data_IF_649795537626
#
_entry.id   IF_649795537626
#
_cell.length_a   1.000
_cell.length_b   1.000
_cell.length_c   1.000
_cell.angle_alpha   90.00
_cell.angle_beta   90.00
_cell.angle_gamma   90.00
#
_symmetry.space_group_name_H-M   'P 1'
#
loop_
_entity.id
_entity.type
_entity.pdbx_description
1 polymer ?
#
# COMPACT_ATOMS: atom_id res chain seq x y z
N UNK A 1 -9.35 29.76 3.91
CA UNK A 1 -8.18 29.25 3.18
C UNK A 1 -8.02 27.81 3.61
N UNK A 2 -7.79 26.92 2.89
CA UNK A 2 -7.53 25.23 3.65
C UNK A 2 -6.16 25.43 3.24
N UNK A 3 -5.24 25.48 4.53
CA UNK A 3 -3.52 25.19 4.78
C UNK A 3 -3.40 23.88 4.93
N UNK A 4 -2.05 23.42 4.38
CA UNK A 4 -1.46 21.92 4.79
C UNK A 4 -0.59 22.40 5.53
N UNK A 5 0.24 21.57 6.32
CA UNK A 5 1.77 21.42 7.02
C UNK A 5 3.06 20.88 5.33
N UNK A 6 3.86 21.41 5.15
CA UNK A 6 4.98 21.26 4.57
C UNK A 6 6.15 21.39 5.37
N UNK A 7 6.72 19.90 4.60
CA UNK A 7 8.05 19.55 5.08
C UNK A 7 8.91 19.42 4.21
N UNK A 8 10.25 19.82 4.72
CA UNK A 8 11.25 19.88 3.92
C UNK A 8 12.12 18.08 3.80
N UNK A 9 12.29 17.87 2.40
CA UNK A 9 12.48 16.26 2.72
C UNK A 9 13.69 16.38 2.21
N UNK A 10 14.77 15.29 2.69
CA UNK A 10 15.98 15.47 2.42
C UNK A 10 16.22 13.97 1.75
N UNK A 11 16.54 13.81 0.19
CA UNK A 11 16.96 12.56 0.14
C UNK A 11 18.28 12.64 -0.41
N UNK A 12 19.03 11.85 -0.45
CA UNK A 12 20.64 11.02 -0.72
C UNK A 12 20.33 9.69 -1.42
N UNK A 13 20.59 9.64 -2.66
CA UNK A 13 20.53 8.31 -3.42
C UNK A 13 21.77 8.53 -4.24
N UNK A 14 22.25 7.42 -4.85
CA UNK A 14 22.97 7.10 -6.36
C UNK A 14 22.72 7.64 -7.41
N UNK A 15 22.85 8.44 -7.67
CA UNK A 15 22.94 9.24 -9.15
C UNK A 15 21.89 7.98 -9.90
N UNK A 16 22.03 6.99 -10.24
CA UNK A 16 21.11 6.46 -11.37
C UNK A 16 19.57 6.24 -11.36
N UNK A 17 19.14 6.41 -9.89
CA UNK A 17 18.00 6.28 -9.45
C UNK A 17 17.18 8.04 -9.12
N UNK A 18 18.07 8.99 -9.33
CA UNK A 18 17.68 10.86 -8.82
C UNK A 18 16.38 10.87 -10.02
N UNK A 19 16.74 10.00 -11.41
CA UNK A 19 15.10 10.38 -12.29
C UNK A 19 14.12 9.67 -11.94
N UNK A 20 14.04 8.77 -11.04
CA UNK A 20 12.75 7.81 -10.09
C UNK A 20 12.04 8.62 -9.46
N UNK A 21 13.43 9.18 -8.81
CA UNK A 21 12.68 9.56 -7.30
C UNK A 21 12.27 11.13 -7.51
N UNK A 22 13.07 11.90 -8.67
CA UNK A 22 12.25 12.64 -9.11
C UNK A 22 10.53 12.94 -9.73
N UNK A 23 10.46 12.12 -11.03
CA UNK A 23 9.21 11.32 -11.16
C UNK A 23 8.09 11.25 -10.06
N UNK A 24 8.45 9.96 -9.31
CA UNK A 24 7.57 9.70 -8.39
C UNK A 24 7.17 10.91 -6.86
N UNK A 25 8.21 11.74 -6.75
CA UNK A 25 8.11 13.03 -5.86
C UNK A 25 6.67 14.03 -6.29
N UNK A 26 7.20 14.25 -7.54
CA UNK A 26 6.69 15.09 -8.51
C UNK A 26 5.11 14.99 -8.39
N UNK A 27 4.34 13.32 -8.52
CA UNK A 27 3.13 13.04 -8.56
C UNK A 27 2.85 13.45 -7.14
N UNK A 28 3.48 13.30 -5.78
CA UNK A 28 3.21 13.52 -4.82
C UNK A 28 3.31 15.47 -4.17
N UNK A 29 3.29 16.16 -5.41
CA UNK A 29 3.02 17.06 -4.85
C UNK A 29 4.65 17.72 -4.51
N UNK A 30 5.99 17.55 -4.08
CA UNK A 30 7.26 17.57 -4.29
C UNK A 30 7.29 18.82 -4.79
N UNK A 31 8.07 19.71 -4.69
CA UNK A 31 9.21 20.77 -5.46
C UNK A 31 9.72 21.13 -5.21
N UNK A 32 11.47 21.00 -6.24
CA UNK A 32 12.55 20.10 -6.04
C UNK A 32 13.27 21.69 -5.91
N UNK A 33 13.44 22.21 -4.46
CA UNK A 33 14.19 23.12 -4.02
C UNK A 33 16.35 23.66 -4.53
N UNK A 34 16.54 22.54 -4.05
CA UNK A 34 17.98 22.32 -4.65
C UNK A 34 18.48 20.95 -4.79
N UNK A 35 19.71 21.01 -5.57
CA UNK A 35 20.61 19.40 -6.08
C UNK A 35 21.37 19.74 -5.51
N UNK A 36 22.17 19.06 -4.67
CA UNK A 36 24.05 18.58 -4.61
C UNK A 36 24.23 17.74 -4.85
N UNK A 37 25.43 17.80 -5.76
CA UNK A 37 26.34 16.35 -6.16
C UNK A 37 27.05 16.30 -5.07
N UNK A 38 26.82 14.98 -4.28
CA UNK A 38 27.45 14.74 -3.18
C UNK A 38 29.20 13.68 -3.56
N UNK A 39 29.54 13.45 -2.83
CA UNK A 39 31.21 12.21 -3.54
C UNK A 39 30.63 11.55 -4.97
N UNK A 40 31.64 11.02 -5.96
CA UNK A 40 31.37 10.46 -7.34
C UNK A 40 30.01 9.44 -6.49
N UNK A 41 29.39 9.70 -7.27
CA UNK A 41 27.81 8.97 -7.84
C UNK A 41 26.80 9.19 -6.84
N UNK A 42 26.88 9.77 -5.97
CA UNK A 42 25.49 10.06 -5.04
C UNK A 42 25.02 11.49 -5.33
N UNK A 43 24.12 11.79 -4.91
CA UNK A 43 23.43 12.98 -4.88
C UNK A 43 22.35 13.43 -3.83
N UNK A 44 22.10 14.39 -3.90
CA UNK A 44 21.70 14.91 -2.39
C UNK A 44 20.20 16.15 -3.15
N UNK A 45 19.08 15.25 -2.79
CA UNK A 45 18.00 16.36 -3.39
C UNK A 45 17.13 16.90 -2.31
N UNK A 46 16.65 18.25 -2.16
CA UNK A 46 15.90 18.88 -0.75
C UNK A 46 14.60 19.14 -1.56
N UNK A 47 13.48 18.76 -1.37
CA UNK A 47 12.11 19.20 -1.92
C UNK A 47 11.41 19.52 -0.37
N UNK A 48 10.08 20.68 -1.13
CA UNK A 48 9.40 21.34 -0.22
C UNK A 48 7.71 20.00 -0.90
N UNK A 49 7.53 19.48 0.43
CA UNK A 49 6.62 18.25 0.12
C UNK A 49 5.41 18.18 1.16
N UNK A 50 4.12 18.48 0.51
CA UNK A 50 3.19 18.19 1.57
C UNK A 50 3.15 16.82 2.63
N UNK A 51 3.06 17.09 3.93
CA UNK A 51 3.50 15.99 4.98
C UNK A 51 2.44 14.72 4.34
N UNK A 52 1.39 14.75 3.78
CA UNK A 52 0.74 13.95 3.02
C UNK A 52 1.25 13.34 1.64
N UNK A 53 1.65 13.75 1.39
CA UNK A 53 2.60 13.40 0.38
C UNK A 53 3.63 12.48 0.56
N UNK A 54 4.53 12.58 2.06
CA UNK A 54 5.08 12.09 2.18
C UNK A 54 4.86 9.93 2.78
N UNK A 55 3.38 10.30 3.28
CA UNK A 55 3.02 8.74 3.32
C UNK A 55 3.32 7.71 2.28
N UNK A 56 3.60 6.11 2.79
CA UNK A 56 4.41 5.57 2.40
C UNK A 56 5.50 5.67 1.50
N UNK A 57 6.01 6.45 1.73
CA UNK A 57 6.93 7.18 0.09
C UNK A 57 8.24 6.12 1.06
N UNK A 58 8.62 6.12 2.26
CA UNK A 58 9.85 5.60 2.40
C UNK A 58 10.14 4.20 2.18
N UNK A 59 8.62 3.63 1.87
CA UNK A 59 9.29 2.02 1.67
C UNK A 59 9.31 2.26 0.37
N UNK A 60 8.77 3.02 -0.82
CA UNK A 60 8.59 2.89 -1.99
C UNK A 60 10.07 3.62 -2.43
N UNK A 61 10.91 4.57 -1.85
CA UNK A 61 12.12 4.70 -2.34
C UNK A 61 13.23 3.56 -1.56
N UNK A 62 13.19 2.65 -0.68
CA UNK A 62 13.91 1.68 -0.46
C UNK A 62 13.51 0.70 -1.66
N UNK A 63 12.24 0.24 -1.87
CA UNK A 63 12.38 -0.87 -3.38
C UNK A 63 12.89 -0.36 -4.77
N UNK A 64 12.83 0.93 -5.30
CA UNK A 64 13.20 1.79 -6.01
C UNK A 64 14.74 1.97 -6.21
N UNK A 65 15.31 2.06 -4.57
CA UNK A 65 16.96 1.92 -4.94
C UNK A 65 17.50 1.05 -4.38
N UNK A 66 16.77 -0.16 -3.98
CA UNK A 66 17.56 -1.22 -3.61
C UNK A 66 17.90 -0.86 -2.17
N UNK A 67 17.36 -0.44 -1.10
CA UNK A 67 18.07 -0.24 -0.25
C UNK A 67 18.60 0.97 -0.11
N UNK A 68 19.29 1.39 -1.26
CA UNK A 68 20.20 2.66 -1.29
C UNK A 68 20.09 3.99 -0.50
N UNK A 69 18.47 4.52 -1.06
CA UNK A 69 18.03 5.79 -0.59
C UNK A 69 18.38 5.81 0.95
N UNK A 70 18.20 7.02 1.12
CA UNK A 70 18.31 7.36 2.78
C UNK A 70 17.61 8.99 2.45
N UNK A 71 16.68 8.83 3.58
CA UNK A 71 15.63 10.15 3.53
C UNK A 71 15.56 11.21 4.81
N UNK A 72 15.53 11.79 4.71
CA UNK A 72 15.02 12.14 6.23
C UNK A 72 13.92 13.91 6.00
N UNK A 73 13.01 14.18 7.11
CA UNK A 73 11.89 15.09 6.93
C UNK A 73 11.94 16.10 8.27
N UNK A 74 12.09 17.12 8.43
CA UNK A 74 11.05 17.99 8.85
C UNK A 74 10.20 18.98 8.64
N UNK A 75 9.32 19.62 9.60
CA UNK A 75 8.23 20.28 9.18
C UNK A 75 8.95 21.84 8.84
N UNK A 76 8.43 22.46 7.93
CA UNK A 76 9.05 23.54 7.35
C UNK A 76 7.87 24.85 7.37
N UNK A 77 6.65 24.83 7.19
CA UNK A 77 5.93 25.77 7.42
C UNK A 77 4.30 25.17 6.52
N UNK A 78 3.40 26.12 7.06
CA UNK A 78 2.20 25.85 6.59
C UNK A 78 1.70 26.66 5.29
N UNK A 79 1.67 25.81 4.46
CA UNK A 79 1.07 26.85 2.85
C UNK A 79 -0.36 26.20 2.57
N UNK A 80 -0.95 27.02 1.31
CA UNK A 80 -2.50 26.41 0.96
C UNK A 80 -2.15 25.09 0.03
N UNK A 81 -3.14 24.54 0.40
CA UNK A 81 -3.27 23.37 -0.05
C UNK A 81 -3.41 23.30 -1.49
N UNK A 82 -2.84 22.30 -2.29
CA UNK A 82 -2.38 22.21 -3.67
C UNK A 82 -3.22 21.29 -4.19
N UNK A 83 -4.27 21.02 -3.84
CA UNK A 83 -4.87 19.59 -4.45
C UNK A 83 -4.46 18.33 -4.23
N UNK A 84 -5.47 17.09 -4.43
CA UNK A 84 -5.22 15.92 -4.46
C UNK A 84 -4.07 15.22 -4.94
N UNK A 85 -3.57 14.15 -4.30
CA UNK A 85 -2.65 13.92 -4.21
C UNK A 85 -2.85 12.55 -5.08
N UNK A 86 -2.34 11.47 -6.27
CA UNK A 86 -2.70 10.80 -6.75
C UNK A 86 -3.70 9.93 -6.38
N UNK A 87 -4.93 9.56 -6.63
CA UNK A 87 -6.01 8.80 -6.61
C UNK A 87 -5.60 7.24 -6.17
N UNK A 88 -6.16 6.55 -5.34
CA UNK A 88 -6.23 5.41 -4.92
C UNK A 88 -6.23 4.62 -5.94
N UNK A 89 -4.99 3.83 -6.42
CA UNK A 89 -5.25 2.36 -7.69
C UNK A 89 -5.87 1.58 -7.93
N UNK A 90 -6.38 0.76 -6.43
CA UNK A 90 -6.75 -0.34 -5.87
C UNK A 90 -8.01 0.00 -4.74
N UNK A 91 -9.20 -1.04 -5.04
CA UNK A 91 -10.15 -0.79 -4.20
C UNK A 91 -9.99 -2.30 -3.26
N UNK A 92 -10.89 -2.55 -2.44
CA UNK A 92 -10.70 -3.47 -0.71
C UNK A 92 -11.24 -4.23 -1.03
N UNK A 93 -11.30 -5.49 -0.55
CA UNK A 93 -11.86 -6.80 -0.41
C UNK A 93 -12.55 -6.85 0.91
N UNK A 94 -13.87 -6.75 0.92
CA UNK A 94 -14.62 -6.58 2.26
C UNK A 94 -15.44 -7.44 2.89
N UNK A 95 -15.05 -8.16 3.97
CA UNK A 95 -15.64 -9.05 4.27
C UNK A 95 -17.34 -8.98 4.54
N UNK A 96 -18.19 -10.07 3.84
CA UNK A 96 -19.49 -10.08 3.56
C UNK A 96 -20.49 -10.59 5.31
N UNK A 97 -19.46 -11.16 6.26
CA UNK A 97 -19.88 -11.60 7.71
C UNK A 97 -19.04 -12.03 8.47
N UNK A 98 -19.50 -12.18 9.58
CA UNK A 98 -18.39 -11.89 10.39
C UNK A 98 -18.50 -14.08 10.71
N UNK A 99 -17.41 -14.23 11.12
CA UNK A 99 -16.63 -15.74 11.76
C UNK A 99 -15.65 -16.20 11.58
N UNK A 100 -14.78 -17.31 10.68
CA UNK A 100 -13.16 -17.59 10.75
C UNK A 100 -13.22 -17.86 9.23
N UNK A 101 -12.17 -16.93 8.86
CA UNK A 101 -11.49 -17.07 7.71
C UNK A 101 -10.96 -18.72 7.46
N UNK A 102 -11.21 -19.56 6.63
CA UNK A 102 -11.50 -20.44 5.96
C UNK A 102 -10.46 -20.71 4.63
N UNK A 103 -9.73 -21.90 4.17
CA UNK A 103 -8.89 -22.14 3.26
C UNK A 103 -9.91 -21.94 2.06
N UNK A 104 -11.14 -22.62 2.02
CA UNK A 104 -12.02 -22.57 1.01
C UNK A 104 -12.39 -20.96 0.26
N UNK A 105 -12.86 -20.49 1.30
CA UNK A 105 -13.31 -19.11 1.63
C UNK A 105 -12.21 -18.14 0.97
N UNK A 106 -11.17 -18.19 1.67
CA UNK A 106 -9.87 -17.45 0.91
C UNK A 106 -9.32 -18.01 -0.65
N UNK A 107 -9.27 -19.10 -0.64
CA UNK A 107 -9.17 -19.54 -2.19
C UNK A 107 -10.14 -18.86 -3.12
N UNK A 108 -11.54 -18.93 -2.81
CA UNK A 108 -12.48 -18.74 -3.58
C UNK A 108 -12.09 -16.92 -4.05
N UNK A 109 -11.43 -16.08 -2.52
CA UNK A 109 -11.34 -14.74 -3.01
C UNK A 109 -10.09 -14.44 -4.23
N UNK A 110 -9.05 -15.28 -3.29
CA UNK A 110 -7.70 -14.74 -3.62
C UNK A 110 -7.27 -14.33 -5.32
N UNK A 111 -8.47 -14.76 -5.97
CA UNK A 111 -8.34 -14.06 -7.57
C UNK A 111 -8.82 -13.03 -7.55
N UNK A 112 -9.22 -12.25 -6.92
CA UNK A 112 -9.91 -10.90 -6.74
C UNK A 112 -8.83 -9.77 -5.96
N UNK A 113 -7.76 -10.68 -5.89
CA UNK A 113 -6.92 -9.81 -5.16
C UNK A 113 -5.96 -10.18 -3.77
N UNK A 114 -4.94 -9.35 -2.99
CA UNK A 114 -4.19 -9.47 -2.28
C UNK A 114 -4.94 -9.58 -1.12
N UNK A 115 -4.85 -11.11 -0.37
CA UNK A 115 -5.37 -11.01 0.74
C UNK A 115 -4.32 -10.48 2.32
N UNK A 116 -5.03 -9.84 3.14
CA UNK A 116 -4.32 -9.97 4.35
C UNK A 116 -4.43 -11.14 5.79
N UNK A 117 -5.79 -11.50 5.26
CA UNK A 117 -5.89 -12.34 6.34
C UNK A 117 -5.64 -14.21 6.01
N UNK A 118 -5.10 -15.00 7.30
CA UNK A 118 -5.24 -16.14 7.14
C UNK A 118 -6.07 -17.21 7.28
N UNK A 119 -6.13 -18.25 7.03
CA UNK A 119 -7.24 -19.43 7.42
C UNK A 119 -6.99 -19.64 8.93
N UNK A 120 -8.37 -19.44 9.97
CA UNK A 120 -8.06 -19.49 11.61
C UNK A 120 -7.92 -17.86 11.47
N UNK A 121 -7.95 -17.02 11.23
CA UNK A 121 -8.25 -15.71 11.77
C UNK A 121 -9.50 -15.42 11.89
N UNK A 122 -10.08 -14.38 12.85
CA UNK A 122 -11.27 -14.28 13.31
C UNK A 122 -11.45 -13.08 12.21
N UNK A 123 -12.94 -12.84 11.68
CA UNK A 123 -13.51 -11.74 10.81
C UNK A 123 -14.82 -11.13 11.47
N UNK A 124 -14.84 -10.14 11.16
CA UNK A 124 -16.37 -9.48 11.66
C UNK A 124 -16.76 -9.22 10.25
N UNK A 125 -17.70 -8.84 9.85
CA UNK A 125 -18.55 -8.15 9.12
C UNK A 125 -18.16 -6.47 8.74
N UNK A 126 -17.81 -5.92 7.05
CA UNK A 126 -17.34 -4.77 6.83
C UNK A 126 -15.88 -4.85 7.21
N UNK A 127 -15.12 -5.82 7.47
CA UNK A 127 -13.66 -5.66 7.18
C UNK A 127 -12.96 -6.11 6.24
N UNK A 128 -12.12 -5.14 6.16
CA UNK A 128 -11.43 -4.91 5.51
C UNK A 128 -10.05 -6.03 5.36
N UNK A 129 -10.43 -7.20 4.57
CA UNK A 129 -9.40 -8.52 4.08
C UNK A 129 -8.61 -8.74 3.03
N UNK A 130 -8.36 -7.47 2.30
CA UNK A 130 -7.30 -7.60 1.66
C UNK A 130 -7.79 -6.08 0.33
N UNK A 131 -6.58 -6.48 -0.52
CA UNK A 131 -6.60 -5.20 -1.78
C UNK A 131 -6.78 -5.86 -2.73
N UNK A 132 -8.10 -5.22 -3.47
CA UNK A 132 -8.67 -5.92 -4.69
C UNK A 132 -7.83 -5.44 -5.98
N UNK A 133 -7.48 -6.12 -7.03
CA UNK A 133 -6.88 -5.86 -8.17
C UNK A 133 -7.30 -4.62 -9.13
N UNK A 134 -8.53 -4.46 -8.66
CA UNK A 134 -9.22 -3.36 -9.58
C UNK A 134 -9.24 -1.98 -8.86
N UNK A 135 -9.80 -1.29 -9.22
CA UNK A 135 -10.18 -0.04 -8.57
C UNK A 135 -11.52 0.24 -8.00
N UNK A 136 -11.86 -1.03 -7.38
CA UNK A 136 -12.86 -1.09 -6.86
C UNK A 136 -12.89 -2.12 -5.56
N UNK A 137 -14.32 -1.59 -4.91
CA UNK A 137 -14.26 -2.39 -3.73
C UNK A 137 -15.54 -3.73 -3.60
N UNK A 138 -14.83 -4.44 -3.03
CA UNK A 138 -15.57 -6.03 -3.48
C UNK A 138 -15.93 -6.34 -2.34
N UNK A 139 -17.18 -6.56 -1.85
CA UNK A 139 -17.72 -7.77 -0.73
C UNK A 139 -16.94 -8.91 -0.93
N UNK A 140 -16.62 -10.06 -0.11
CA UNK A 140 -16.32 -11.71 -0.36
C UNK A 140 -16.64 -12.22 0.88
N UNK A 141 -16.91 -13.46 0.81
CA UNK A 141 -16.82 -14.23 1.53
C UNK A 141 -15.43 -15.12 1.94
N UNK A 142 -15.02 -14.84 3.35
CA UNK A 142 -13.67 -15.36 3.39
C UNK A 142 -14.13 -16.49 4.30
N UNK A 143 -15.18 -16.19 5.31
CA UNK A 143 -16.07 -17.56 5.74
C UNK A 143 -16.21 -18.49 5.52
N UNK A 144 -16.83 -18.53 4.55
CA UNK A 144 -17.72 -19.20 3.10
C UNK A 144 -17.06 -21.03 3.23
N UNK A 145 -17.65 -21.70 3.54
CA UNK A 145 -17.41 -23.48 4.18
C UNK A 145 -17.91 -24.29 2.78
N UNK A 146 -16.72 -25.06 2.32
CA UNK A 146 -17.11 -25.84 1.26
C UNK A 146 -18.38 -27.13 1.82
N UNK A 147 -19.76 -26.88 1.14
CA UNK A 147 -20.57 -27.79 1.10
C UNK A 147 -20.46 -29.29 0.66
N UNK A 148 -20.11 -29.80 1.37
CA UNK A 148 -20.16 -31.28 1.20
C UNK A 148 -21.39 -31.73 0.74
N UNK A 149 -21.64 -32.12 -0.55
CA UNK A 149 -22.48 -32.42 -1.07
C UNK A 149 -21.71 -34.33 -1.04
N UNK A 150 -22.90 -35.28 -0.33
CA UNK A 150 -22.90 -36.97 -0.03
C UNK A 150 -22.62 -37.93 -1.67
N UNK A 151 -21.92 -36.80 -2.54
CA UNK A 151 -21.46 -37.66 -3.71
C UNK A 151 -20.08 -38.19 -3.19
N UNK A 152 -19.94 -39.59 -3.44
CA UNK A 152 -18.92 -40.06 -3.45
C UNK A 152 -17.58 -39.73 -4.72
N UNK A 153 -16.97 -38.35 -4.80
CA UNK A 153 -16.13 -38.21 -5.39
C UNK A 153 -14.53 -38.87 -4.76
N UNK A 154 -14.36 -39.69 -5.10
CA UNK A 154 -12.98 -40.36 -4.96
C UNK A 154 -11.91 -39.73 -6.08
N UNK A 155 -12.01 -38.54 -5.32
CA UNK A 155 -10.99 -37.38 -6.15
C UNK A 155 -10.58 -36.79 -4.92
N UNK A 156 -9.35 -37.10 -4.80
CA UNK A 156 -8.14 -35.99 -4.19
C UNK A 156 -8.76 -34.87 -3.51
N UNK A 157 -8.76 -34.77 -2.25
CA UNK A 157 -8.43 -33.43 -1.65
C UNK A 157 -7.11 -32.77 -1.96
N UNK A 158 -7.28 -32.50 -3.12
CA UNK A 158 -6.48 -31.21 -3.61
C UNK A 158 -6.03 -30.28 -2.86
N UNK A 159 -5.39 -30.27 -2.11
CA UNK A 159 -4.54 -29.05 -1.48
C UNK A 159 -5.10 -27.59 -1.56
N UNK A 160 -5.50 -26.85 -1.22
CA UNK A 160 -5.71 -26.00 -1.94
C UNK A 160 -4.65 -24.62 -1.90
N UNK A 161 -3.96 -24.00 -2.93
CA UNK A 161 -2.80 -23.97 -2.70
C UNK A 161 -3.45 -22.13 -2.24
N UNK A 162 -3.48 -21.70 -1.38
CA UNK A 162 -3.35 -20.59 -0.77
C UNK A 162 -1.56 -19.72 -1.25
N UNK A 163 -2.47 -18.15 -1.46
CA UNK A 163 -1.15 -17.54 -2.24
C UNK A 163 -0.76 -17.09 -0.46
N UNK A 164 0.56 -16.80 -0.24
CA UNK A 164 0.81 -16.18 0.96
C UNK A 164 0.04 -14.93 1.45
N UNK A 165 -0.46 -14.64 2.21
CA UNK A 165 -1.00 -13.06 3.07
C UNK A 165 -0.28 -12.26 2.60
N UNK A 166 -0.54 -11.19 2.45
CA UNK A 166 0.67 -9.65 2.55
C UNK A 166 0.52 -9.31 3.85
N UNK A 167 1.79 -9.33 5.01
CA UNK A 167 1.98 -8.75 6.11
C UNK A 167 2.45 -7.61 5.84
N UNK A 168 1.04 -6.18 6.28
CA UNK A 168 1.57 -4.73 5.94
C UNK A 168 2.28 -4.39 7.37
N UNK A 169 3.05 -3.57 7.52
CA UNK A 169 3.57 -3.37 8.33
C UNK A 169 2.64 -1.79 8.92
N UNK A 170 2.77 -1.31 9.93
CA UNK A 170 2.08 0.13 10.56
C UNK A 170 1.59 0.53 9.35
N UNK A 171 3.02 1.60 8.77
CA UNK A 171 3.40 2.83 7.92
C UNK A 171 2.21 2.16 6.79
N UNK A 172 2.51 1.07 6.46
CA UNK A 172 1.52 0.69 5.27
C UNK A 172 -0.26 0.18 5.08
N UNK A 173 -0.69 0.01 6.44
CA UNK A 173 -1.61 -0.24 6.95
C UNK A 173 -2.40 1.31 6.81
N UNK A 174 -1.68 2.40 7.68
CA UNK A 174 -1.78 3.30 7.67
C UNK A 174 -2.14 4.27 6.02
N UNK A 175 -1.16 3.91 5.08
CA UNK A 175 -1.22 4.42 3.94
C UNK A 175 -2.18 3.75 3.20
N UNK A 176 -2.69 2.40 3.36
CA UNK A 176 -3.55 1.67 2.77
C UNK A 176 -5.40 1.96 3.02
N UNK A 177 -5.20 2.63 4.54
CA UNK A 177 -6.83 2.84 5.10
C UNK A 177 -6.96 4.75 4.78
N UNK A 178 -5.75 5.31 4.44
CA UNK A 178 -6.25 7.19 4.54
C UNK A 178 -5.90 7.39 2.76
N UNK A 179 -5.55 5.64 1.85
CA UNK A 179 -6.25 5.67 0.16
C UNK A 179 -7.47 5.65 0.57
N UNK A 180 -8.34 4.99 1.28
CA UNK A 180 -9.80 4.85 0.90
C UNK A 180 -10.48 5.94 1.11
N UNK A 181 -9.68 7.46 1.92
CA UNK A 181 -10.62 8.02 2.75
C UNK A 181 -11.05 9.43 1.52
N UNK A 182 -10.52 8.85 0.39
CA UNK A 182 -10.82 9.70 -0.40
C UNK A 182 -11.42 9.65 -1.96
#
# INVERSE_FOLDING_TARGET
HLLEPIEELTIDVPQEYMGTVMEKLGTRRAVLNNMINENEGSVRLIFDIPARGLMGYRSELLTDTRGNGVMSHIFKDYEPYTGEIAERTRGSLIASESGEANSYGLFNTQERGRLFVRPGDPIYEGQIVGECSRNEDIVVNVCKRKHVTNMRASGSDEALRLTPPVDLSLEQCMEFILSLIH
#
